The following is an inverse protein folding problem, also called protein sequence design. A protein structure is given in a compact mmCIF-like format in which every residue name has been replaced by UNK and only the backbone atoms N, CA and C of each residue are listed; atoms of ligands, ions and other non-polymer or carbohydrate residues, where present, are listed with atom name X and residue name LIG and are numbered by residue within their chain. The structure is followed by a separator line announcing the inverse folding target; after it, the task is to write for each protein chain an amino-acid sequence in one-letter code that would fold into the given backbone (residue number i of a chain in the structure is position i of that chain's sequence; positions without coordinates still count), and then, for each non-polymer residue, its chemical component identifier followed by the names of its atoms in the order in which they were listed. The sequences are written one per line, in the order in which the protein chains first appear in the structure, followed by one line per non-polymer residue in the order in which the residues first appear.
data_IF_444317062832
#
_entry.id   IF_444317062832
#
_cell.length_a   1.000
_cell.length_b   1.000
_cell.length_c   1.000
_cell.angle_alpha   90.00
_cell.angle_beta   90.00
_cell.angle_gamma   90.00
#
_symmetry.space_group_name_H-M   'P 1'
#
loop_
_entity.id
_entity.type
_entity.pdbx_description
1 polymer ?
#
# COMPACT_ATOMS: atom_id res chain seq x y z
N UNK A 1 1.59 8.80 -27.23
CA UNK A 1 2.83 8.97 -26.80
C UNK A 1 2.28 9.25 -25.08
N UNK A 2 3.42 8.45 -24.24
CA UNK A 2 2.75 8.43 -22.78
C UNK A 2 4.18 9.98 -22.27
N UNK A 3 3.87 10.52 -22.07
CA UNK A 3 5.25 10.98 -21.32
C UNK A 3 5.80 10.95 -20.18
N UNK A 4 6.40 9.81 -20.04
CA UNK A 4 7.22 9.60 -18.61
C UNK A 4 7.32 10.74 -18.15
N UNK A 5 6.56 11.19 -16.70
CA UNK A 5 6.96 12.15 -15.88
C UNK A 5 8.73 11.97 -15.09
N UNK A 6 9.84 11.83 -15.40
CA UNK A 6 10.57 11.77 -14.81
C UNK A 6 10.37 12.73 -13.34
N UNK A 7 10.75 12.01 -12.36
CA UNK A 7 10.29 12.47 -11.33
C UNK A 7 11.70 13.50 -10.75
N UNK A 8 10.96 15.13 -10.97
CA UNK A 8 12.40 15.80 -10.53
C UNK A 8 13.05 15.14 -9.76
N UNK A 9 15.12 15.72 -9.59
CA UNK A 9 15.57 15.60 -8.42
C UNK A 9 15.08 16.11 -7.18
N UNK A 10 14.53 15.36 -5.77
CA UNK A 10 14.44 16.09 -5.24
C UNK A 10 15.71 17.54 -4.61
N UNK A 11 15.46 18.85 -4.64
CA UNK A 11 16.21 19.96 -4.23
C UNK A 11 16.79 19.69 -3.00
N UNK A 12 18.25 19.43 -2.94
CA UNK A 12 19.02 19.16 -1.61
C UNK A 12 18.94 20.58 -0.98
N UNK A 13 17.80 20.19 0.72
CA UNK A 13 17.91 21.41 1.38
C UNK A 13 18.92 21.89 1.96
N UNK A 14 19.26 23.61 1.92
CA UNK A 14 20.30 23.96 2.63
C UNK A 14 20.95 23.79 3.94
N UNK A 15 21.79 23.86 3.93
CA UNK A 15 22.51 23.65 5.41
C UNK A 15 22.33 24.53 6.47
N UNK A 16 21.71 24.81 7.28
CA UNK A 16 21.81 25.38 8.25
C UNK A 16 22.50 26.18 9.21
N UNK A 17 23.63 25.50 9.03
CA UNK A 17 25.68 25.88 9.80
C UNK A 17 25.49 25.77 11.31
N UNK A 18 24.18 25.34 11.18
CA UNK A 18 23.80 25.17 13.18
C UNK A 18 24.30 23.29 13.42
N UNK A 19 25.26 23.44 14.94
CA UNK A 19 25.24 22.02 15.29
C UNK A 19 24.01 21.32 15.32
N UNK A 20 24.30 19.98 14.98
CA UNK A 20 23.22 19.18 15.45
C UNK A 20 22.67 19.12 16.53
N UNK A 21 21.67 19.38 16.62
CA UNK A 21 21.14 19.27 18.14
C UNK A 21 21.12 17.77 19.00
N UNK A 22 21.00 16.76 18.44
CA UNK A 22 21.04 15.04 18.51
C UNK A 22 22.95 14.86 18.94
N UNK A 23 23.56 15.85 17.61
CA UNK A 23 24.94 15.24 18.13
C UNK A 23 25.24 16.09 18.98
N UNK A 24 25.13 17.09 19.62
CA UNK A 24 25.40 17.84 20.24
C UNK A 24 25.02 17.03 22.21
N UNK A 25 23.91 16.36 22.49
CA UNK A 25 23.38 15.36 23.18
C UNK A 25 24.00 14.49 23.51
N UNK A 26 24.47 13.82 22.09
CA UNK A 26 25.40 12.49 22.01
C UNK A 26 27.21 12.74 22.00
N UNK A 27 27.41 14.06 22.59
CA UNK A 27 28.35 14.36 23.20
C UNK A 27 29.53 13.92 21.10
N UNK A 28 28.70 14.40 19.96
CA UNK A 28 29.83 13.92 19.28
C UNK A 28 29.78 15.19 18.33
N UNK A 29 31.40 15.19 18.09
CA UNK A 29 32.48 16.22 18.16
C UNK A 29 32.41 16.79 16.44
N UNK A 30 31.86 16.07 15.49
CA UNK A 30 31.79 15.89 14.31
C UNK A 30 30.97 16.90 13.71
N UNK A 31 31.03 17.85 12.94
CA UNK A 31 30.65 18.66 12.17
C UNK A 31 29.48 17.80 10.84
N UNK A 32 28.10 18.01 11.22
CA UNK A 32 27.51 17.21 10.26
C UNK A 32 26.47 18.51 9.74
N UNK A 33 26.26 18.37 8.34
CA UNK A 33 25.35 19.34 7.76
C UNK A 33 23.69 18.92 8.35
N UNK A 34 22.96 20.21 8.64
CA UNK A 34 22.20 20.16 9.17
C UNK A 34 20.80 20.83 8.08
N UNK A 35 19.96 19.86 7.08
CA UNK A 35 19.33 20.16 6.77
C UNK A 35 17.67 20.90 7.07
N UNK A 36 17.47 20.11 8.45
CA UNK A 36 16.25 20.32 8.30
C UNK A 36 16.00 20.97 9.94
N UNK A 37 14.44 21.52 10.45
CA UNK A 37 14.18 22.04 10.93
C UNK A 37 14.29 21.84 12.63
N UNK A 38 15.32 22.44 13.06
CA UNK A 38 15.80 22.23 14.52
C UNK A 38 16.74 21.91 14.94
N UNK A 39 17.74 21.79 14.22
CA UNK A 39 18.94 21.94 13.40
C UNK A 39 19.46 20.36 13.35
N UNK A 40 19.24 19.35 12.51
CA UNK A 40 19.78 17.97 12.86
C UNK A 40 20.16 17.32 11.24
N UNK A 41 21.13 16.46 11.71
CA UNK A 41 21.59 15.95 10.61
C UNK A 41 20.73 14.76 9.76
N UNK A 42 21.46 14.33 8.84
CA UNK A 42 20.26 13.66 8.02
C UNK A 42 20.11 12.09 8.59
N UNK A 43 21.24 11.40 9.38
CA UNK A 43 21.52 10.61 10.46
C UNK A 43 20.27 10.50 11.39
N UNK A 44 20.47 11.49 12.37
CA UNK A 44 19.53 11.65 13.05
C UNK A 44 17.76 12.27 12.74
N UNK A 45 17.77 12.87 12.07
CA UNK A 45 16.27 12.88 11.41
C UNK A 45 16.35 11.94 10.47
N UNK A 46 16.95 10.64 10.54
CA UNK A 46 16.02 9.42 9.63
C UNK A 46 16.08 8.67 10.95
N UNK A 47 16.92 8.80 12.13
CA UNK A 47 17.11 7.93 13.31
C UNK A 47 15.30 8.47 13.55
N UNK A 48 15.23 9.57 14.37
CA UNK A 48 14.21 10.17 14.71
C UNK A 48 12.43 9.36 13.86
N UNK A 49 13.11 9.69 12.43
CA UNK A 49 11.69 9.34 11.46
C UNK A 49 11.49 8.03 12.00
N UNK A 50 12.03 7.25 11.60
CA UNK A 50 12.41 5.84 11.90
C UNK A 50 11.08 5.62 12.99
N UNK A 51 11.90 5.77 14.58
CA UNK A 51 11.10 6.29 15.83
C UNK A 51 9.90 6.53 15.88
N UNK A 52 9.67 7.49 15.22
CA UNK A 52 8.18 8.15 15.31
C UNK A 52 7.08 7.47 14.51
N UNK A 53 7.80 7.35 13.03
CA UNK A 53 6.45 6.07 12.28
C UNK A 53 6.25 4.73 12.91
N UNK A 54 7.30 4.20 13.85
CA UNK A 54 6.78 2.96 14.12
C UNK A 54 5.53 3.27 15.67
N UNK A 55 5.67 4.17 16.25
CA UNK A 55 4.94 4.51 17.60
C UNK A 55 3.57 4.96 16.70
N UNK A 56 3.43 6.07 16.11
CA UNK A 56 2.57 6.43 15.00
C UNK A 56 1.41 5.68 14.63
N UNK A 57 1.65 4.16 14.08
CA UNK A 57 1.16 3.58 13.16
C UNK A 57 -0.10 2.95 14.22
N UNK A 58 0.22 2.36 15.51
CA UNK A 58 -0.21 1.44 16.82
C UNK A 58 -1.41 2.53 17.09
N UNK A 59 -0.94 3.85 17.42
CA UNK A 59 -1.67 5.07 18.02
C UNK A 59 -2.78 5.56 16.72
N UNK A 60 -2.53 5.41 15.46
CA UNK A 60 -3.26 5.45 13.90
C UNK A 60 -4.65 4.36 14.46
N UNK A 61 -4.20 2.99 14.24
CA UNK A 61 -4.98 2.24 13.76
C UNK A 61 -5.75 2.09 14.88
N UNK A 62 -5.52 2.26 16.68
CA UNK A 62 -6.77 2.76 17.96
C UNK A 62 -7.38 3.96 17.11
N UNK A 63 -7.21 4.75 16.54
CA UNK A 63 -7.94 5.82 16.60
C UNK A 63 -8.55 5.78 15.08
N UNK A 64 -8.72 5.36 14.74
CA UNK A 64 -8.75 5.20 13.29
C UNK A 64 -10.25 3.64 13.22
N UNK A 65 -9.87 2.57 13.99
CA UNK A 65 -10.49 1.36 13.53
C UNK A 65 -11.17 1.10 15.11
N UNK A 66 -10.54 1.45 16.30
CA UNK A 66 -10.79 0.66 17.57
C UNK A 66 -10.36 -0.47 17.84
N UNK A 67 -9.21 -0.82 16.80
CA UNK A 67 -8.31 -2.28 17.13
C UNK A 67 -6.91 -2.42 17.58
N UNK A 68 -6.40 -2.72 18.69
CA UNK A 68 -4.84 -2.64 19.11
C UNK A 68 -3.98 -3.37 17.70
N UNK A 69 -2.67 -3.18 17.63
CA UNK A 69 -1.87 -3.69 16.99
C UNK A 69 -1.94 -4.92 17.17
N UNK A 70 -2.08 -5.83 18.33
CA UNK A 70 -2.02 -7.05 18.73
C UNK A 70 -3.60 -7.81 17.61
N UNK A 71 -4.40 -7.13 17.88
CA UNK A 71 -5.64 -7.67 17.26
C UNK A 71 -5.42 -7.74 15.29
N UNK A 72 -4.93 -6.42 15.19
CA UNK A 72 -4.37 -6.15 13.65
C UNK A 72 -3.96 -7.59 12.85
N UNK A 73 -2.59 -7.79 14.19
CA UNK A 73 -2.14 -9.30 13.68
C UNK A 73 -2.65 -10.47 14.13
N UNK A 74 -3.85 -10.43 15.01
CA UNK A 74 -4.24 -11.73 15.12
C UNK A 74 -5.28 -12.22 13.55
N UNK A 75 -6.02 -10.92 13.46
CA UNK A 75 -6.81 -10.54 12.11
C UNK A 75 -5.30 -11.04 10.73
N UNK A 76 -4.23 -10.75 10.88
CA UNK A 76 -3.32 -10.98 9.55
C UNK A 76 -3.15 -12.28 9.68
N UNK A 77 -2.48 -12.97 10.78
CA UNK A 77 -2.76 -14.75 11.40
C UNK A 77 -3.39 -15.53 10.46
N UNK A 78 -4.73 -15.37 11.01
CA UNK A 78 -6.32 -15.98 10.72
C UNK A 78 -5.91 -16.00 9.27
N UNK A 79 -5.94 -14.91 8.36
CA UNK A 79 -5.76 -14.70 7.15
C UNK A 79 -4.17 -15.68 6.59
N UNK A 80 -3.47 -15.82 7.26
CA UNK A 80 -2.88 -16.92 6.42
C UNK A 80 -1.30 -16.01 5.91
N UNK A 81 -1.29 -14.53 6.47
CA UNK A 81 -0.22 -13.67 6.47
C UNK A 81 -0.30 -12.68 5.15
N UNK A 82 -1.72 -12.94 4.13
CA UNK A 82 -1.93 -12.47 3.21
C UNK A 82 -3.29 -11.53 3.08
N UNK A 83 -3.64 -10.67 1.77
CA UNK A 83 -4.45 -10.11 1.49
C UNK A 83 -5.80 -11.29 1.19
N UNK A 84 -6.75 -11.36 2.33
CA UNK A 84 -7.75 -12.30 1.93
C UNK A 84 -8.61 -11.95 0.34
N UNK A 85 -8.77 -10.83 -0.28
CA UNK A 85 -8.93 -10.75 -1.81
C UNK A 85 -7.83 -11.68 -2.75
N UNK A 86 -6.74 -11.10 -2.92
CA UNK A 86 -6.04 -11.70 -3.90
C UNK A 86 -4.82 -12.48 -3.67
N UNK A 87 -5.00 -12.99 -2.37
CA UNK A 87 -3.60 -14.21 -1.90
C UNK A 87 -2.34 -13.64 -2.34
N UNK A 88 -1.96 -12.54 -3.17
CA UNK A 88 -0.85 -12.34 -3.12
C UNK A 88 -0.10 -10.86 -2.41
N UNK A 89 -0.62 -10.52 -2.03
CA UNK A 89 0.06 -9.27 -0.77
C UNK A 89 0.28 -9.80 0.38
N UNK A 90 1.78 -9.52 0.29
CA UNK A 90 1.49 -9.83 2.14
C UNK A 90 1.84 -9.41 3.31
N UNK A 91 1.95 -7.66 3.14
CA UNK A 91 2.23 -6.86 4.05
C UNK A 91 3.44 -6.86 4.23
N UNK A 92 4.67 -7.60 3.55
CA UNK A 92 6.27 -6.88 3.81
C UNK A 92 6.61 -5.71 3.39
N UNK A 93 6.00 -4.83 1.79
CA UNK A 93 6.41 -3.71 1.81
C UNK A 93 5.27 -2.97 1.80
N UNK A 94 4.09 -3.31 2.22
CA UNK A 94 3.05 -2.29 2.57
C UNK A 94 2.47 -3.00 3.44
N UNK A 95 2.03 -2.69 4.86
CA UNK A 95 0.99 -3.14 5.88
C UNK A 95 -0.57 -3.02 5.01
N UNK A 96 -1.33 -4.37 5.25
CA UNK A 96 -2.52 -4.73 4.75
C UNK A 96 -3.47 -3.83 5.13
N UNK A 97 -4.44 -2.72 4.30
CA UNK A 97 -5.15 -1.61 5.09
C UNK A 97 -6.30 -2.69 6.00
N UNK A 98 -6.53 -2.38 7.16
CA UNK A 98 -8.06 -2.29 7.43
C UNK A 98 -8.97 -2.10 6.80
N UNK A 99 -10.23 -3.14 6.20
CA UNK A 99 -11.45 -3.27 5.45
C UNK A 99 -12.61 -3.03 6.41
N UNK A 100 -13.45 -2.28 6.36
CA UNK A 100 -14.48 -2.19 7.35
C UNK A 100 -15.90 -1.77 6.81
N UNK A 101 -17.12 -2.23 6.77
CA UNK A 101 -18.38 -2.03 5.85
C UNK A 101 -18.69 -0.32 6.20
N UNK A 102 -18.73 0.16 5.18
CA UNK A 102 -19.15 1.39 5.36
C UNK A 102 -20.19 2.28 6.07
N UNK A 103 -21.48 1.23 6.22
CA UNK A 103 -22.74 1.21 6.66
C UNK A 103 -22.75 1.09 8.23
N UNK A 104 -22.21 -0.10 8.83
CA UNK A 104 -21.83 -0.12 9.93
C UNK A 104 -20.94 -0.07 10.90
N UNK A 105 -19.92 0.07 10.12
CA UNK A 105 -18.49 0.32 10.96
C UNK A 105 -18.29 -0.88 11.25
N UNK A 106 -18.41 -2.41 11.00
CA UNK A 106 -18.24 -3.64 11.31
C UNK A 106 -16.69 -3.99 10.31
N UNK A 107 -15.69 -4.15 11.13
CA UNK A 107 -14.21 -4.78 10.75
C UNK A 107 -14.58 -5.84 9.76
N UNK A 108 -14.69 -5.77 8.54
CA UNK A 108 -13.96 -7.15 7.51
C UNK A 108 -13.32 -8.29 7.60
N UNK A 109 -11.56 -7.14 7.54
CA UNK A 109 -10.12 -8.12 7.62
C UNK A 109 -9.60 -7.11 7.07
N UNK A 110 -8.10 -7.57 6.54
CA UNK A 110 -6.58 -7.10 5.75
C UNK A 110 -6.61 -6.83 4.47
N UNK A 111 -6.87 -6.17 3.69
CA UNK A 111 -6.74 -6.23 2.28
C UNK A 111 -5.53 -5.05 2.06
N UNK A 112 -5.09 -5.50 0.94
CA UNK A 112 -3.66 -4.99 -0.28
C UNK A 112 -4.51 -3.45 -0.76
N UNK A 113 -3.70 -2.46 -1.04
CA UNK A 113 -4.60 -0.90 -1.29
C UNK A 113 -4.97 -1.59 -2.97
N UNK A 114 -4.61 -2.23 -3.53
CA UNK A 114 -5.01 -2.69 -4.83
C UNK A 114 -6.62 -3.52 -4.66
N UNK A 115 -6.83 -4.23 -3.55
CA UNK A 115 -8.09 -5.18 -3.37
C UNK A 115 -9.08 -4.08 -2.80
N UNK A 116 -8.42 -3.39 -1.98
CA UNK A 116 -9.16 -2.71 -0.62
C UNK A 116 -9.80 -1.42 -1.66
N UNK A 117 -9.00 -0.37 -2.08
CA UNK A 117 -9.39 0.73 -2.72
C UNK A 117 -9.81 0.21 -4.43
N UNK A 118 -9.18 -0.38 -5.30
CA UNK A 118 -9.25 -0.64 -6.31
C UNK A 118 -10.59 -1.60 -6.97
N UNK A 119 -10.30 -2.93 -6.31
CA UNK A 119 -11.55 -3.88 -6.37
C UNK A 119 -12.57 -3.81 -5.32
N UNK A 120 -13.16 -3.53 -4.13
CA UNK A 120 -13.70 -3.30 -3.63
C UNK A 120 -14.27 -1.92 -3.50
N UNK A 121 -13.84 -0.94 -3.34
CA UNK A 121 -14.06 0.83 -3.59
C UNK A 121 -14.55 0.80 -4.73
N UNK A 122 -14.13 0.21 -6.23
CA UNK A 122 -14.43 0.24 -7.22
C UNK A 122 -16.12 0.02 -7.40
N UNK A 123 -16.18 -1.61 -7.15
CA UNK A 123 -17.44 -2.47 -7.25
C UNK A 123 -18.80 -1.64 -6.20
N UNK A 124 -17.98 -0.50 -5.16
CA UNK A 124 -18.83 0.25 -4.16
C UNK A 124 -19.67 -1.20 -3.31
N UNK A 125 -18.69 -1.62 -3.03
CA UNK A 125 -19.47 -3.26 -2.07
C UNK A 125 -20.47 -3.39 -2.69
N UNK A 126 -20.61 -3.48 -3.61
CA UNK A 126 -21.63 -4.02 -4.37
C UNK A 126 -21.56 -5.43 -4.50
N UNK A 127 -22.41 -6.67 -4.11
CA UNK A 127 -22.38 -8.09 -4.06
C UNK A 127 -22.74 -8.42 -5.84
N UNK A 128 -23.63 -7.91 -6.04
CA UNK A 128 -24.44 -8.13 -7.79
C UNK A 128 -23.09 -8.00 -8.76
N UNK A 129 -22.33 -7.06 -8.33
CA UNK A 129 -21.07 -7.20 -9.51
C UNK A 129 -20.67 -8.00 -9.40
N UNK A 130 -19.65 -8.59 -8.15
CA UNK A 130 -19.22 -9.69 -8.06
C UNK A 130 -19.49 -10.82 -9.26
N UNK A 131 -20.82 -11.27 -8.54
CA UNK A 131 -21.46 -12.30 -9.34
C UNK A 131 -21.67 -12.16 -10.59
N UNK A 132 -21.79 -10.85 -11.49
CA UNK A 132 -22.00 -10.52 -12.73
C UNK A 132 -20.63 -10.69 -13.02
N UNK A 133 -19.28 -10.33 -12.31
CA UNK A 133 -18.03 -10.73 -12.72
C UNK A 133 -17.50 -12.12 -13.07
N UNK A 134 -17.82 -12.66 -11.65
CA UNK A 134 -17.96 -14.53 -11.97
C UNK A 134 -18.81 -15.13 -12.79
N UNK A 135 -19.89 -14.83 -13.62
CA UNK A 135 -20.80 -14.96 -14.67
C UNK A 135 -19.99 -14.70 -15.83
N UNK A 136 -19.58 -13.70 -15.70
CA UNK A 136 -19.10 -13.18 -17.59
C UNK A 136 -17.73 -14.17 -17.35
N UNK A 137 -16.75 -14.63 -16.39
CA UNK A 137 -15.60 -14.99 -16.75
C UNK A 137 -15.77 -16.66 -16.73
N UNK A 138 -16.97 -17.43 -16.15
CA UNK A 138 -17.59 -18.81 -16.81
C UNK A 138 -18.37 -18.76 -17.74
N UNK A 139 -19.02 -17.78 -18.26
CA UNK A 139 -19.98 -18.22 -19.71
C UNK A 139 -20.03 -16.38 -20.25
N UNK A 140 -18.56 -16.04 -20.76
CA UNK A 140 -18.32 -14.99 -21.16
C UNK A 140 -19.70 -14.57 -22.53
N UNK A 141 -20.30 -13.32 -22.37
CA UNK A 141 -21.18 -13.00 -23.50
C UNK A 141 -20.74 -13.04 -24.82
N UNK A 142 -19.35 -12.82 -25.21
CA UNK A 142 -18.65 -13.12 -26.96
C UNK A 142 -19.13 -14.60 -27.31
N UNK A 143 -19.01 -15.08 -26.32
CA UNK A 143 -18.29 -16.37 -26.50
C UNK A 143 -19.96 -17.27 -27.11
N UNK A 144 -20.89 -16.88 -26.30
CA UNK A 144 -22.31 -16.76 -26.44
C UNK A 144 -22.97 -16.52 -27.41
N UNK A 145 -22.77 -15.35 -27.96
CA UNK A 145 -23.08 -14.25 -28.72
C UNK A 145 -22.54 -14.45 -30.63
N UNK A 146 -21.55 -15.17 -30.55
CA UNK A 146 -20.43 -14.96 -32.07
C UNK A 146 -19.23 -16.25 -31.94
N UNK A 147 -19.85 -16.70 -31.06
CA UNK A 147 -18.41 -18.51 -30.79
C UNK A 147 -17.37 -18.08 -30.00
N UNK A 148 -16.58 -19.07 -29.96
CA UNK A 148 -15.51 -18.31 -29.66
C UNK A 148 -14.30 -18.20 -30.53
N UNK A 149 -13.36 -16.89 -30.24
CA UNK A 149 -12.55 -16.11 -31.09
C UNK A 149 -11.57 -16.16 -30.80
N UNK A 150 -10.79 -15.67 -30.93
CA UNK A 150 -8.91 -15.50 -30.56
C UNK A 150 -9.18 -14.02 -30.93
N UNK A 151 -8.49 -12.99 -30.00
CA UNK A 151 -7.93 -12.08 -30.16
C UNK A 151 -6.74 -11.92 -31.19
N UNK A 152 -6.88 -11.08 -32.46
CA UNK A 152 -5.15 -10.92 -33.32
C UNK A 152 -4.29 -10.39 -32.71
N UNK A 153 -4.40 -9.45 -31.86
CA UNK A 153 -3.46 -8.81 -31.16
C UNK A 153 -2.76 -10.17 -30.19
N UNK A 154 -3.59 -11.12 -29.63
CA UNK A 154 -2.61 -12.92 -28.55
C UNK A 154 -2.21 -13.65 -29.88
N UNK A 155 -2.30 -13.42 -31.06
CA UNK A 155 -2.51 -14.66 -32.02
C UNK A 155 -0.98 -15.48 -32.42
N UNK A 156 -0.24 -13.93 -32.24
CA UNK A 156 1.13 -14.53 -32.51
C UNK A 156 1.94 -15.27 -31.07
N UNK A 157 1.26 -14.82 -30.08
CA UNK A 157 1.91 -14.67 -28.64
C UNK A 157 1.29 -16.24 -28.67
N UNK A 158 0.17 -17.14 -29.15
CA UNK A 158 -0.43 -17.78 -28.89
C UNK A 158 0.29 -19.45 -29.72
N UNK A 159 0.53 -18.95 -30.88
CA UNK A 159 1.28 -19.75 -32.06
C UNK A 159 2.66 -19.59 -31.71
N UNK A 160 3.66 -19.18 -30.76
CA UNK A 160 4.82 -19.65 -29.90
C UNK A 160 4.67 -20.45 -29.18
N UNK A 161 3.92 -20.69 -28.15
CA UNK A 161 3.59 -21.52 -27.23
C UNK A 161 3.42 -22.90 -27.51
N UNK A 162 3.28 -23.20 -28.91
CA UNK A 162 2.97 -24.46 -29.20
C UNK A 162 4.59 -24.87 -29.84
#
# INVERSE_FOLDING_TARGET
MSVSRRRAKATTRPDSGKPCVDCLAEGITSKRKTPWPGPRCATHHRGRKKKVSAGSWGTRIIATYDITPDEYWAIYEFQGGRCYICQRANGKFKRLSVDHDHKTGIIRGLLCTMCNKYTLGWARDCIEFFERAIAYLRNPPAVQVIGKRIAPIEAEKLKSQT
#
